data_IF_305891211328
#
_entry.id   IF_305891211328
#
_cell.length_a   1.000
_cell.length_b   1.000
_cell.length_c   1.000
_cell.angle_alpha   90.00
_cell.angle_beta   90.00
_cell.angle_gamma   90.00
#
_symmetry.space_group_name_H-M   'P 1'
#
loop_
_entity.id
_entity.type
_entity.pdbx_description
1 polymer ?
#
# COMPACT_ATOMS: atom_id res chain seq x y z
N UNK A 1 -14.70 6.12 -18.07
CA UNK A 1 -14.23 6.80 -16.80
C UNK A 1 -13.65 7.78 -17.26
N UNK A 2 -13.52 8.83 -16.10
CA UNK A 2 -13.49 9.94 -16.23
C UNK A 2 -12.25 9.81 -14.47
N UNK A 3 -11.04 9.31 -14.29
CA UNK A 3 -11.28 9.39 -12.91
C UNK A 3 -10.04 10.89 -12.97
N UNK A 4 -10.57 11.19 -11.43
CA UNK A 4 -10.28 12.51 -11.03
C UNK A 4 -8.80 12.70 -10.08
N UNK A 5 -8.09 11.04 -9.85
CA UNK A 5 -7.12 10.38 -9.21
C UNK A 5 -7.18 8.87 -9.32
N UNK A 6 -5.60 8.71 -9.10
CA UNK A 6 -5.31 7.17 -9.26
C UNK A 6 -4.86 7.02 -8.09
N UNK A 7 -5.62 6.03 -6.74
CA UNK A 7 -4.32 5.51 -6.12
C UNK A 7 -3.97 4.46 -6.03
N UNK A 8 -2.38 3.82 -5.83
CA UNK A 8 -2.09 2.36 -5.47
C UNK A 8 -1.53 2.45 -4.24
N UNK A 9 -2.09 1.04 -3.38
CA UNK A 9 -1.59 0.74 -2.06
C UNK A 9 -0.73 -0.40 -2.92
N UNK A 10 0.28 -0.92 -2.01
CA UNK A 10 1.19 -1.62 -1.74
C UNK A 10 1.10 -2.54 -3.12
N UNK A 11 0.73 -2.19 -4.02
CA UNK A 11 0.75 -1.95 -5.39
C UNK A 11 2.36 -2.77 -6.39
N UNK A 12 2.74 -3.68 -6.64
CA UNK A 12 4.51 -3.73 -7.75
C UNK A 12 4.33 -2.61 -8.66
N UNK A 13 5.24 -2.10 -9.13
CA UNK A 13 5.55 -1.62 -9.88
C UNK A 13 6.98 -2.10 -10.68
N UNK A 14 6.93 -1.68 -12.06
CA UNK A 14 8.30 -2.13 -13.00
C UNK A 14 9.57 -1.61 -12.20
N UNK A 15 10.47 -1.84 -12.32
CA UNK A 15 12.04 -1.65 -12.24
C UNK A 15 12.40 -1.21 -13.75
N UNK A 16 13.51 -0.75 -13.23
CA UNK A 16 14.77 -0.02 -14.30
C UNK A 16 15.10 -1.28 -15.35
N UNK A 17 14.67 -2.33 -15.70
CA UNK A 17 14.90 -3.31 -16.21
C UNK A 17 13.55 -3.91 -16.83
N UNK A 18 12.43 -3.00 -16.74
CA UNK A 18 10.97 -3.62 -16.74
C UNK A 18 10.44 -4.63 -16.45
N UNK A 19 11.15 -4.96 -14.90
CA UNK A 19 10.12 -5.89 -14.50
C UNK A 19 9.77 -5.85 -13.21
N UNK A 20 8.68 -6.45 -12.94
CA UNK A 20 7.75 -6.44 -11.80
C UNK A 20 9.05 -7.74 -10.61
N UNK A 21 9.13 -7.14 -9.53
CA UNK A 21 9.89 -7.92 -8.16
C UNK A 21 9.29 -7.71 -7.40
N UNK A 22 9.50 -9.60 -6.07
CA UNK A 22 8.82 -8.99 -4.87
C UNK A 22 9.56 -8.34 -4.12
N UNK A 23 9.43 -8.37 -2.24
CA UNK A 23 10.52 -7.52 -1.79
C UNK A 23 11.78 -7.76 -1.32
N UNK A 24 12.31 -9.59 -2.13
CA UNK A 24 12.78 -10.16 -1.91
C UNK A 24 14.06 -9.95 -3.44
N UNK A 25 13.38 -9.57 -4.18
CA UNK A 25 14.35 -8.89 -5.60
C UNK A 25 13.79 -10.25 -6.64
N UNK A 26 12.64 -10.85 -6.07
CA UNK A 26 12.94 -12.06 -6.88
C UNK A 26 11.34 -11.39 -8.15
N UNK A 27 11.87 -12.11 -9.52
CA UNK A 27 11.20 -11.59 -10.81
C UNK A 27 9.65 -12.39 -10.65
N UNK A 28 8.77 -11.89 -10.66
CA UNK A 28 7.28 -11.96 -10.34
C UNK A 28 6.84 -11.54 -11.99
N UNK A 29 7.46 -11.23 -12.75
CA UNK A 29 6.48 -10.10 -13.71
C UNK A 29 5.46 -11.51 -14.93
N UNK A 30 5.86 -12.76 -14.52
CA UNK A 30 4.43 -13.66 -15.01
C UNK A 30 2.97 -14.01 -14.66
N UNK A 31 3.43 -13.06 -13.48
CA UNK A 31 2.60 -13.21 -12.89
C UNK A 31 1.74 -12.01 -11.79
N UNK A 32 2.00 -10.53 -12.57
CA UNK A 32 1.53 -9.43 -12.31
C UNK A 32 0.81 -8.77 -13.38
N UNK A 33 -0.07 -8.40 -13.46
CA UNK A 33 -0.77 -7.45 -14.31
C UNK A 33 0.08 -5.94 -14.12
N UNK A 34 0.32 -5.56 -15.42
CA UNK A 34 1.21 -4.52 -15.82
C UNK A 34 0.27 -3.07 -15.12
N UNK A 35 -0.10 -2.84 -13.69
CA UNK A 35 -1.35 -1.94 -13.88
C UNK A 35 -0.51 -0.40 -13.72
N UNK A 36 0.68 -0.24 -13.15
CA UNK A 36 1.46 0.76 -13.43
C UNK A 36 1.61 1.59 -14.68
N UNK A 37 0.65 0.55 -15.52
CA UNK A 37 0.54 1.53 -17.30
C UNK A 37 -0.63 2.67 -17.07
N UNK A 38 -1.42 2.23 -15.83
CA UNK A 38 -2.40 3.36 -15.19
C UNK A 38 -1.88 4.45 -14.84
N UNK A 39 -0.78 4.38 -14.18
CA UNK A 39 0.03 6.16 -13.93
C UNK A 39 1.11 6.57 -14.78
N UNK A 40 1.56 5.47 -15.81
CA UNK A 40 1.59 6.64 -16.97
C UNK A 40 0.87 7.46 -17.66
N UNK A 41 -0.28 6.50 -18.16
CA UNK A 41 -1.41 7.10 -18.46
C UNK A 41 -1.78 8.25 -18.31
N UNK A 42 -1.95 7.95 -16.39
CA UNK A 42 -2.65 9.20 -15.62
C UNK A 42 -1.89 10.71 -16.32
N UNK A 43 -0.42 10.26 -15.83
CA UNK A 43 0.75 11.38 -16.02
C UNK A 43 0.48 12.15 -17.66
N UNK A 44 0.00 11.32 -18.34
CA UNK A 44 -0.19 11.82 -19.80
C UNK A 44 -1.42 12.91 -19.86
N UNK A 45 -2.60 11.91 -18.71
CA UNK A 45 -3.78 13.08 -19.14
C UNK A 45 -3.95 14.63 -17.79
N UNK A 46 -2.43 14.38 -16.98
CA UNK A 46 -3.35 15.16 -15.81
C UNK A 46 -3.96 14.88 -14.92
N UNK A 47 -4.11 13.42 -14.80
CA UNK A 47 -5.14 12.75 -13.77
C UNK A 47 -3.85 12.52 -12.90
N UNK A 48 -4.05 12.82 -11.33
CA UNK A 48 -3.59 13.08 -10.18
C UNK A 48 -3.76 11.47 -9.70
N UNK A 49 -1.98 11.26 -9.13
CA UNK A 49 -1.54 9.92 -9.16
C UNK A 49 -1.33 9.68 -7.33
N UNK A 50 -1.30 8.97 -6.60
CA UNK A 50 -0.88 8.49 -5.20
C UNK A 50 -0.37 7.29 -5.27
N UNK A 51 1.22 7.01 -4.23
CA UNK A 51 1.37 5.69 -3.94
C UNK A 51 1.16 5.87 -2.90
N UNK A 52 1.12 4.30 -2.12
CA UNK A 52 1.52 3.72 -1.05
C UNK A 52 1.66 2.83 -0.77
N UNK A 53 3.57 2.40 -0.19
CA UNK A 53 4.31 1.79 0.23
C UNK A 53 5.10 1.57 1.15
N UNK A 54 5.59 0.68 1.31
CA UNK A 54 6.84 0.52 2.30
C UNK A 54 7.91 -0.47 1.67
N UNK A 55 8.19 -1.09 0.89
CA UNK A 55 9.03 -1.84 0.40
C UNK A 55 10.38 -1.84 -0.38
N UNK A 56 9.63 -0.75 -1.76
CA UNK A 56 10.93 -0.55 -2.70
C UNK A 56 10.49 -0.69 -3.34
N UNK A 57 9.35 -1.83 -3.90
CA UNK A 57 8.79 -2.24 -4.94
C UNK A 57 7.52 -1.66 -5.29
N UNK A 58 7.09 -1.01 -5.18
CA UNK A 58 5.38 -0.73 -4.89
C UNK A 58 5.63 0.80 -6.16
N UNK A 59 4.55 0.93 -6.86
CA UNK A 59 4.29 2.10 -7.67
C UNK A 59 4.05 3.24 -6.61
N UNK A 60 4.74 4.36 -7.20
CA UNK A 60 5.19 5.65 -6.36
C UNK A 60 7.05 5.37 -5.56
N UNK A 61 7.47 4.43 -5.98
CA UNK A 61 8.74 4.27 -4.70
C UNK A 61 10.05 4.95 -5.95
N UNK A 62 9.59 5.21 -7.49
CA UNK A 62 10.08 5.89 -7.95
C UNK A 62 10.80 7.04 -8.17
N UNK A 63 9.56 7.59 -6.73
CA UNK A 63 10.09 8.86 -5.90
C UNK A 63 11.33 9.08 -5.01
N UNK A 64 11.63 7.95 -4.33
CA UNK A 64 12.54 7.75 -3.53
C UNK A 64 13.47 5.92 -4.13
N UNK A 65 13.48 6.31 -5.49
CA UNK A 65 14.31 4.85 -6.05
C UNK A 65 15.93 5.26 -5.49
N UNK A 66 16.39 5.61 -5.28
CA UNK A 66 18.19 6.55 -5.03
C UNK A 66 18.00 6.06 -3.86
N UNK A 67 17.44 6.55 -2.69
CA UNK A 67 17.36 6.15 -1.45
C UNK A 67 16.92 4.73 -1.34
N UNK A 68 16.58 3.84 -1.75
CA UNK A 68 16.20 2.58 -1.88
C UNK A 68 17.46 2.08 -2.10
N UNK A 69 17.96 2.46 -3.24
CA UNK A 69 19.13 1.37 -3.99
C UNK A 69 20.29 1.51 -2.56
N UNK A 70 19.78 2.74 -1.82
CA UNK A 70 21.27 3.16 -0.88
C UNK A 70 21.29 2.53 0.07
N UNK A 71 20.02 2.11 0.56
CA UNK A 71 19.31 1.70 1.78
C UNK A 71 19.27 0.02 1.86
N UNK A 72 18.58 -0.06 0.43
CA UNK A 72 18.19 -1.79 0.57
C UNK A 72 18.72 -2.65 -0.49
N UNK A 73 19.05 -3.73 -0.40
CA UNK A 73 19.34 -4.53 -1.39
C UNK A 73 18.13 -5.23 -2.62
N UNK A 74 18.11 -3.90 -3.28
CA UNK A 74 16.25 -4.34 -3.94
C UNK A 74 17.01 -3.54 -5.09
N UNK A 75 16.53 -3.94 -6.49
CA UNK A 75 16.25 -2.95 -7.80
C UNK A 75 14.93 -2.63 -7.39
N UNK A 76 14.64 -1.07 -7.13
CA UNK A 76 13.56 -0.78 -6.71
C UNK A 76 12.30 -0.04 -8.02
N UNK A 77 11.34 -0.37 -7.80
CA UNK A 77 9.94 0.25 -8.65
C UNK A 77 10.52 1.71 -9.27
N UNK A 78 10.36 2.38 -10.50
CA UNK A 78 10.96 3.21 -10.91
C UNK A 78 9.49 3.98 -11.45
N UNK A 79 8.37 3.36 -11.19
CA UNK A 79 7.36 3.87 -11.48
C UNK A 79 7.11 5.43 -10.55
N UNK A 80 6.77 6.27 -10.97
CA UNK A 80 6.58 7.47 -9.68
C UNK A 80 4.74 7.93 -9.84
N UNK A 81 4.78 9.08 -8.22
CA UNK A 81 3.44 9.31 -8.70
C UNK A 81 3.63 11.10 -7.96
N UNK A 82 2.46 11.55 -7.99
CA UNK A 82 2.50 13.35 -7.56
C UNK A 82 2.39 12.81 -6.12
N UNK A 83 2.09 11.99 -5.65
CA UNK A 83 2.59 11.77 -4.12
C UNK A 83 3.14 10.84 -3.73
N UNK A 84 3.65 10.32 -2.99
CA UNK A 84 3.85 8.83 -1.75
C UNK A 84 3.68 8.87 -0.43
N UNK A 85 3.27 8.11 -0.10
CA UNK A 85 3.11 8.12 1.29
C UNK A 85 3.38 6.70 1.27
N UNK A 86 4.56 6.83 2.45
CA UNK A 86 5.80 5.94 2.82
C UNK A 86 5.64 5.13 4.22
N UNK A 87 5.54 3.94 4.68
CA UNK A 87 4.40 3.65 6.01
C UNK A 87 5.67 2.38 6.41
N UNK A 88 5.57 1.98 7.54
CA UNK A 88 6.44 0.88 7.99
C UNK A 88 5.75 -0.55 7.25
N UNK A 89 4.38 -0.34 7.20
CA UNK A 89 3.31 -1.04 6.60
C UNK A 89 2.52 -0.59 5.35
N UNK A 90 2.58 -0.93 4.33
CA UNK A 90 1.23 -0.13 3.43
C UNK A 90 -0.02 0.11 3.96
N UNK A 91 -0.48 -1.02 4.81
CA UNK A 91 -1.68 -0.94 4.78
C UNK A 91 -2.01 0.10 5.80
N UNK A 92 -0.82 0.44 7.25
CA UNK A 92 -0.96 1.39 7.76
C UNK A 92 -0.99 2.68 7.30
N UNK A 93 0.16 2.96 6.04
CA UNK A 93 0.04 4.38 5.22
C UNK A 93 -1.17 4.38 5.32
N UNK A 94 -1.99 3.27 4.57
CA UNK A 94 -3.65 3.53 3.88
C UNK A 94 -4.34 4.22 4.90
N UNK A 95 -4.40 3.41 5.77
CA UNK A 95 -5.18 3.80 7.41
C UNK A 95 -4.74 5.55 7.49
N UNK A 96 -3.80 5.56 7.63
CA UNK A 96 -3.55 7.33 8.26
C UNK A 96 -4.00 7.98 6.76
N UNK A 97 -4.16 7.63 5.58
CA UNK A 97 -4.73 8.82 4.25
C UNK A 97 -6.05 8.25 4.45
N UNK A 98 -7.02 7.48 4.56
CA UNK A 98 -8.24 7.15 5.31
C UNK A 98 -8.51 8.12 6.34
N UNK A 99 -8.09 7.68 7.41
CA UNK A 99 -8.22 8.99 8.30
C UNK A 99 -8.42 10.47 7.83
N UNK A 100 -7.05 10.83 7.33
CA UNK A 100 -7.31 11.98 7.01
C UNK A 100 -8.15 12.60 5.95
N UNK A 101 -8.25 11.98 5.40
CA UNK A 101 -9.73 11.87 4.45
C UNK A 101 -10.91 12.46 4.72
N UNK A 102 -10.83 11.60 5.89
CA UNK A 102 -12.16 11.94 7.07
C UNK A 102 -12.15 12.82 7.91
N UNK A 103 -11.51 13.44 8.36
CA UNK A 103 -10.89 14.75 8.46
C UNK A 103 -11.21 15.83 7.87
N UNK A 104 -10.99 15.53 6.17
CA UNK A 104 -11.47 16.82 5.43
C UNK A 104 -12.57 16.30 5.05
N UNK A 105 -13.02 15.14 4.92
CA UNK A 105 -14.81 15.16 4.96
C UNK A 105 -15.67 15.48 6.28
N UNK A 106 -15.05 16.08 7.12
CA UNK A 106 -15.90 16.16 8.41
C UNK A 106 -16.91 15.02 9.00
N UNK A 107 -15.92 13.66 8.84
CA UNK A 107 -16.35 12.38 8.98
C UNK A 107 -15.45 11.21 9.25
N UNK A 108 -16.06 10.30 10.16
CA UNK A 108 -14.98 8.93 10.03
C UNK A 108 -15.10 7.83 8.86
N UNK A 109 -14.27 8.10 8.18
CA UNK A 109 -14.68 7.17 7.11
C UNK A 109 -13.43 5.95 7.51
N UNK A 110 -12.56 5.62 7.96
CA UNK A 110 -12.50 4.11 8.95
C UNK A 110 -13.42 3.30 9.10
N UNK A 111 -13.01 1.96 8.49
CA UNK A 111 -14.19 1.03 9.31
C UNK A 111 -14.29 0.60 10.89
N UNK A 112 -15.52 -0.12 11.04
CA UNK A 112 -15.48 -0.18 12.74
C UNK A 112 -13.99 -1.18 12.90
N UNK A 113 -13.54 -0.83 14.17
CA UNK A 113 -12.10 -1.91 14.60
C UNK A 113 -12.70 -3.47 14.64
N UNK A 114 -13.70 -4.18 14.73
CA UNK A 114 -14.37 -5.30 14.65
C UNK A 114 -14.45 -5.79 13.20
N UNK A 115 -14.60 -4.80 12.58
CA UNK A 115 -14.59 -5.24 10.92
C UNK A 115 -13.37 -5.27 10.49
N UNK A 116 -12.71 -4.71 10.73
CA UNK A 116 -10.55 -5.07 10.25
C UNK A 116 -10.61 -6.76 10.84
N UNK A 117 -10.83 -7.20 12.05
CA UNK A 117 -10.51 -8.00 12.94
C UNK A 117 -11.12 -9.38 11.93
N UNK A 118 -12.60 -9.67 11.90
CA UNK A 118 -13.70 -10.28 11.40
C UNK A 118 -13.14 -10.44 9.97
N UNK A 119 -12.71 -9.29 9.02
CA UNK A 119 -12.32 -9.87 8.29
C UNK A 119 -10.66 -10.15 7.73
N UNK A 120 -9.98 -9.70 8.56
CA UNK A 120 -8.74 -10.25 8.12
C UNK A 120 -9.10 -11.70 8.57
N UNK A 121 -9.41 -12.01 9.97
CA UNK A 121 -9.60 -13.55 9.95
C UNK A 121 -10.66 -14.51 9.06
N UNK A 122 -11.58 -13.74 8.17
CA UNK A 122 -12.66 -14.53 7.18
C UNK A 122 -11.67 -14.82 5.95
N UNK A 123 -10.64 -13.88 5.93
CA UNK A 123 -9.55 -14.40 4.85
C UNK A 123 -8.62 -15.64 5.19
N UNK A 124 -8.08 -15.46 6.62
CA UNK A 124 -7.34 -16.22 6.86
C UNK A 124 -7.69 -17.99 6.60
N UNK A 125 -9.36 -18.31 6.84
CA UNK A 125 -10.20 -18.90 7.00
C UNK A 125 -10.60 -19.55 5.44
N UNK A 126 -10.36 -18.82 4.15
CA UNK A 126 -10.48 -18.70 3.15
C UNK A 126 -9.57 -19.40 2.69
N UNK A 127 -8.83 -19.36 3.04
CA UNK A 127 -6.78 -19.71 2.83
C UNK A 127 -6.16 -18.26 1.98
N UNK A 128 -6.13 -17.37 2.51
CA UNK A 128 -5.56 -16.48 2.18
C UNK A 128 -4.21 -16.13 3.24
N UNK A 129 -3.13 -16.28 2.68
CA UNK A 129 -1.84 -16.16 2.98
C UNK A 129 -0.77 -14.87 3.22
N UNK A 130 -0.23 -14.72 4.11
CA UNK A 130 0.13 -13.33 4.68
C UNK A 130 1.50 -13.57 3.31
N UNK A 131 2.11 -12.26 2.76
CA UNK A 131 3.00 -12.18 1.85
C UNK A 131 4.33 -12.53 2.33
N UNK A 132 4.66 -12.07 3.57
CA UNK A 132 5.96 -12.08 4.39
C UNK A 132 5.83 -13.39 5.12
N UNK A 133 5.09 -14.31 6.06
CA UNK A 133 5.10 -15.61 6.80
C UNK A 133 5.14 -16.84 6.04
N UNK A 134 3.97 -16.45 4.49
CA UNK A 134 3.20 -17.69 4.08
C UNK A 134 1.91 -18.24 4.93
N UNK A 135 1.72 -17.79 5.28
CA UNK A 135 0.79 -18.69 6.42
C UNK A 135 -0.46 -18.28 6.38
N UNK A 136 -1.54 -18.80 6.36
CA UNK A 136 -2.97 -18.73 6.41
C UNK A 136 -3.47 -18.27 7.75
N UNK A 137 -2.63 -17.38 8.28
CA UNK A 137 -3.34 -16.59 9.82
C UNK A 137 -3.86 -14.85 9.35
N UNK A 138 -4.49 -14.39 10.55
CA UNK A 138 -4.77 -12.87 10.25
C UNK A 138 -3.73 -12.25 10.87
N UNK A 139 -2.80 -12.45 9.64
CA UNK A 139 -1.68 -11.25 9.69
C UNK A 139 -1.33 -10.48 8.92
N UNK A 140 -0.68 -9.04 9.05
CA UNK A 140 -0.51 -8.25 7.88
C UNK A 140 1.11 -7.92 7.65
N UNK A 141 1.45 -8.10 6.49
CA UNK A 141 3.14 -8.11 6.69
C UNK A 141 3.83 -8.74 7.96
N UNK A 142 3.65 -10.36 8.13
CA UNK A 142 3.80 -10.76 9.23
C UNK A 142 3.90 -9.65 10.57
N UNK A 143 2.85 -8.84 10.46
CA UNK A 143 2.61 -8.80 11.92
C UNK A 143 1.43 -9.48 12.32
N UNK A 144 1.61 -9.77 13.91
CA UNK A 144 -0.21 -10.01 13.90
C UNK A 144 -1.31 -9.68 14.24
N UNK A 145 -2.64 -10.07 14.45
CA UNK A 145 -3.54 -9.21 14.46
C UNK A 145 -3.86 -8.24 15.75
N UNK A 146 -3.12 -8.58 16.58
CA UNK A 146 -3.22 -7.54 17.67
C UNK A 146 -2.45 -6.39 17.44
N UNK A 147 -1.07 -6.11 17.16
CA UNK A 147 0.02 -5.02 16.61
C UNK A 147 -0.94 -4.28 15.39
N UNK A 148 -1.66 -4.94 14.34
CA UNK A 148 -2.49 -4.49 13.31
C UNK A 148 -3.93 -3.61 13.97
N UNK A 149 -4.69 -3.92 14.77
CA UNK A 149 -5.88 -3.79 15.71
C UNK A 149 -4.88 -2.31 16.51
N UNK A 150 -3.92 -2.79 17.39
CA UNK A 150 -3.32 -1.69 18.14
C UNK A 150 -2.86 -0.38 17.24
N UNK A 151 -2.30 -0.31 15.92
CA UNK A 151 -1.95 0.74 15.12
C UNK A 151 -2.88 1.18 14.33
N UNK A 152 -4.13 0.01 14.07
CA UNK A 152 -5.75 0.86 13.60
C UNK A 152 -6.18 1.91 14.56
N UNK A 153 -6.59 1.33 15.60
CA UNK A 153 -6.84 1.97 16.72
C UNK A 153 -6.23 3.24 17.09
N UNK A 154 -5.22 3.76 17.54
CA UNK A 154 -4.57 4.56 17.39
C UNK A 154 -4.20 5.73 16.15
N UNK A 155 -4.60 4.86 15.08
CA UNK A 155 -4.57 5.87 13.44
C UNK A 155 -6.23 6.70 13.89
N UNK A 156 -7.34 6.24 14.07
CA UNK A 156 -8.33 6.14 13.82
C UNK A 156 -8.51 7.20 15.55
N UNK A 157 -8.02 6.78 16.53
CA UNK A 157 -8.52 7.71 17.62
C UNK A 157 -7.47 9.04 16.92
N UNK A 158 -7.17 9.20 16.39
CA UNK A 158 -6.12 10.75 16.17
C UNK A 158 -7.32 11.04 15.24
N UNK A 159 -7.76 10.19 14.05
CA UNK A 159 -8.86 11.16 13.42
C UNK A 159 -9.76 11.71 13.94
N UNK A 160 -10.98 10.89 14.60
CA UNK A 160 -11.22 10.86 15.53
C UNK A 160 -11.70 12.52 15.88
N UNK A 161 -10.30 12.81 16.83
CA UNK A 161 -9.88 13.36 17.62
C UNK A 161 -9.95 15.25 16.61
N UNK A 162 -9.75 14.60 15.73
CA UNK A 162 -10.00 15.71 14.50
C UNK A 162 -11.07 16.66 14.56
N UNK A 163 -12.11 15.78 14.25
CA UNK A 163 -13.54 15.83 14.08
C UNK A 163 -14.49 16.61 14.70
#
# INVERSE_FOLDING_TARGET
>A
LSPVGILSIERCGRNDEGKYANMRGVDISENTAPLDEFFHLAAERGVFTLGVGDGGNEIGMGNVADAVRQKLSLNPCVVKADRLVLASVSNWGAYGLTACLGVLAGRDLLPSPGWLQENLQRWADMGCVDGVNRLAEPTVDGYPLGVENQVFEQIRAWGLAQL
#
